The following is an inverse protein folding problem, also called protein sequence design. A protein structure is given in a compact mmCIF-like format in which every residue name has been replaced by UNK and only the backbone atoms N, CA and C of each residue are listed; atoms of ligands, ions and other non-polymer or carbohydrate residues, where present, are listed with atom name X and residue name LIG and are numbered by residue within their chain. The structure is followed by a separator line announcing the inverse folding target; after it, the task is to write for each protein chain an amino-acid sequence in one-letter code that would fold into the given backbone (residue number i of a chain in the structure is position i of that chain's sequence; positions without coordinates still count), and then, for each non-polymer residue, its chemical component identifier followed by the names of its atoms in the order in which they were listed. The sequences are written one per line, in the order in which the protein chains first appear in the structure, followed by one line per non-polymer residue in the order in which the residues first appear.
data_IF_746846283518
#
_entry.id   IF_746846283518
#
_cell.length_a   1.000
_cell.length_b   1.000
_cell.length_c   1.000
_cell.angle_alpha   90.00
_cell.angle_beta   90.00
_cell.angle_gamma   90.00
#
_symmetry.space_group_name_H-M   'P 1'
#
loop_
_entity.id
_entity.type
_entity.pdbx_description
1 polymer ?
#
# COMPACT_ATOMS: atom_id res chain seq x y z
N UNK A 1 50.94 25.28 6.42
CA UNK A 1 50.85 24.36 7.11
C UNK A 1 50.38 24.07 8.29
N UNK A 2 49.33 23.35 8.27
CA UNK A 2 48.88 22.59 9.74
C UNK A 2 48.54 21.23 9.23
N UNK A 3 48.51 20.53 10.09
CA UNK A 3 49.29 19.16 9.86
C UNK A 3 48.03 18.14 10.01
N UNK A 4 48.21 16.81 9.36
CA UNK A 4 47.34 15.71 9.09
C UNK A 4 47.15 15.14 10.30
N UNK A 5 45.91 14.37 10.82
CA UNK A 5 45.84 13.80 11.14
C UNK A 5 45.22 12.33 11.56
N UNK A 6 45.51 11.40 10.54
CA UNK A 6 44.64 9.94 9.66
C UNK A 6 44.83 9.29 11.44
N UNK A 7 43.54 8.74 11.88
CA UNK A 7 43.19 7.34 12.33
C UNK A 7 42.69 6.76 11.51
N UNK A 8 43.37 5.45 11.62
CA UNK A 8 43.44 3.92 11.40
C UNK A 8 43.64 2.84 12.28
N UNK A 9 42.74 2.31 12.76
CA UNK A 9 42.87 0.67 13.33
C UNK A 9 41.05 0.26 13.39
N UNK A 10 41.18 -1.12 13.28
CA UNK A 10 41.93 -2.14 13.42
C UNK A 10 41.09 -3.43 12.95
N UNK A 11 40.97 -4.46 12.65
CA UNK A 11 40.40 -5.44 12.24
C UNK A 11 40.39 -6.77 13.46
N UNK A 12 39.68 -7.24 13.84
CA UNK A 12 39.69 -8.24 14.59
C UNK A 12 38.43 -9.24 14.16
N UNK A 13 38.94 -10.43 13.64
CA UNK A 13 38.02 -11.86 12.99
C UNK A 13 38.38 -12.92 14.34
N UNK A 14 37.21 -12.93 14.78
CA UNK A 14 37.20 -14.34 15.55
C UNK A 14 36.66 -15.38 15.10
N UNK A 15 36.92 -16.68 14.81
CA UNK A 15 36.08 -18.22 13.91
C UNK A 15 35.61 -19.62 14.49
N UNK A 16 34.61 -19.25 14.60
CA UNK A 16 33.92 -20.63 14.90
C UNK A 16 33.93 -21.26 16.61
N UNK A 17 32.43 -21.81 16.62
CA UNK A 17 31.78 -22.95 16.08
C UNK A 17 30.23 -22.72 15.84
N UNK A 18 30.09 -24.20 14.58
CA UNK A 18 28.40 -24.20 14.44
C UNK A 18 27.93 -24.67 15.88
N UNK A 19 26.42 -24.42 15.70
CA UNK A 19 25.11 -25.13 16.03
C UNK A 19 24.15 -24.18 16.02
N UNK A 20 23.16 -24.66 15.14
CA UNK A 20 21.52 -24.46 14.66
C UNK A 20 21.52 -23.47 13.67
N UNK A 21 21.03 -24.11 12.66
CA UNK A 21 20.28 -23.45 11.63
C UNK A 21 18.74 -23.18 11.78
N UNK A 22 18.92 -21.81 13.01
CA UNK A 22 17.16 -21.58 12.70
C UNK A 22 17.21 -20.80 12.06
N UNK A 23 15.81 -20.94 11.05
CA UNK A 23 15.04 -20.25 10.18
C UNK A 23 14.89 -19.00 10.09
N UNK A 24 16.36 -17.88 9.93
CA UNK A 24 16.13 -16.46 9.67
C UNK A 24 14.71 -16.16 9.24
N UNK A 25 13.93 -15.60 9.70
CA UNK A 25 12.38 -15.04 9.18
C UNK A 25 12.91 -14.17 8.42
N UNK A 26 12.33 -14.46 6.97
CA UNK A 26 12.39 -13.81 5.24
C UNK A 26 12.21 -12.64 6.11
N UNK A 27 13.15 -11.20 5.70
CA UNK A 27 13.66 -9.87 6.24
C UNK A 27 12.41 -9.44 5.39
N UNK A 28 11.28 -8.59 6.42
CA UNK A 28 10.07 -7.36 5.88
C UNK A 28 10.43 -6.39 4.77
N UNK A 29 10.45 -6.54 3.81
CA UNK A 29 10.31 -5.23 3.07
C UNK A 29 9.54 -4.56 2.91
N UNK A 30 10.06 -3.35 3.57
CA UNK A 30 8.58 -2.49 4.07
C UNK A 30 8.73 -0.85 3.17
N UNK A 31 7.64 -1.76 2.19
CA UNK A 31 7.31 -0.35 0.70
C UNK A 31 6.69 1.12 1.32
N UNK A 32 7.47 2.05 1.48
CA UNK A 32 6.79 3.31 1.44
C UNK A 32 6.34 3.78 0.35
N UNK A 33 5.15 4.25 0.52
CA UNK A 33 4.46 4.96 -0.81
C UNK A 33 4.18 6.32 -1.05
N UNK A 34 5.08 7.51 -0.79
CA UNK A 34 4.82 8.98 -0.15
C UNK A 34 4.58 9.84 -1.59
N UNK A 35 3.84 10.39 -0.71
CA UNK A 35 2.78 11.81 -1.74
C UNK A 35 4.29 12.20 -2.81
N UNK A 36 5.22 12.52 -2.34
CA UNK A 36 6.37 13.02 -3.07
C UNK A 36 7.61 12.65 -3.79
N UNK A 37 7.62 10.98 -3.41
CA UNK A 37 8.96 10.12 -4.00
C UNK A 37 8.52 8.68 -3.93
N UNK A 38 7.97 7.61 -4.27
CA UNK A 38 7.68 6.29 -4.67
C UNK A 38 9.43 5.95 -4.19
N UNK A 39 9.88 6.13 -3.60
CA UNK A 39 11.24 5.66 -3.37
C UNK A 39 10.74 3.85 -2.37
N UNK A 40 11.40 2.84 -3.18
CA UNK A 40 11.64 1.47 -2.25
C UNK A 40 12.54 1.93 -0.91
N UNK A 41 12.73 1.77 0.19
CA UNK A 41 13.34 2.06 0.91
C UNK A 41 13.84 0.41 0.86
N UNK A 42 15.61 0.01 0.24
CA UNK A 42 15.60 -1.43 0.69
C UNK A 42 16.80 -1.58 1.97
N UNK A 43 15.75 -2.19 3.00
CA UNK A 43 16.82 -2.04 3.93
C UNK A 43 17.77 -3.36 3.48
N UNK A 44 18.94 -3.23 3.32
CA UNK A 44 20.04 -4.62 3.06
C UNK A 44 19.65 -6.01 3.80
N UNK A 45 18.34 -6.86 2.89
CA UNK A 45 18.40 -8.08 3.59
C UNK A 45 18.18 -8.73 1.67
N UNK A 46 18.57 -9.75 1.60
CA UNK A 46 18.89 -10.78 0.34
C UNK A 46 17.86 -10.10 -0.62
N UNK A 47 17.99 -9.92 -1.60
CA UNK A 47 16.67 -9.80 -2.91
C UNK A 47 16.62 -11.30 -3.08
N UNK A 48 15.26 -11.51 -3.24
CA UNK A 48 14.83 -13.10 -3.98
C UNK A 48 14.80 -12.76 -5.03
N UNK A 49 15.48 -14.11 -5.50
CA UNK A 49 15.22 -14.35 -7.23
C UNK A 49 14.00 -14.32 -8.00
N UNK A 50 14.19 -13.05 -9.16
CA UNK A 50 12.97 -12.81 -9.92
C UNK A 50 12.25 -13.60 -10.37
N UNK A 51 12.67 -15.27 -9.95
CA UNK A 51 12.57 -16.00 -11.30
C UNK A 51 11.02 -16.98 -10.91
N UNK A 52 10.75 -17.36 -9.63
CA UNK A 52 9.64 -17.66 -8.63
C UNK A 52 8.52 -17.40 -8.47
N UNK A 53 7.68 -16.36 -8.97
CA UNK A 53 6.64 -15.22 -8.49
C UNK A 53 5.42 -16.01 -9.45
N UNK A 54 5.18 -16.99 -9.50
CA UNK A 54 4.15 -17.70 -10.37
C UNK A 54 2.41 -17.38 -9.58
N UNK A 55 1.86 -16.03 -10.20
CA UNK A 55 0.38 -15.50 -9.81
C UNK A 55 -0.19 -16.40 -9.15
N UNK A 56 -1.20 -16.79 -8.34
CA UNK A 56 -2.56 -17.51 -8.31
C UNK A 56 -3.27 -16.93 -9.07
N UNK A 57 -3.69 -17.77 -10.54
CA UNK A 57 -4.79 -17.73 -11.20
C UNK A 57 -6.20 -17.28 -10.63
N UNK A 58 -6.48 -16.06 -10.84
CA UNK A 58 -8.16 -15.93 -9.91
C UNK A 58 -9.44 -16.34 -10.74
N UNK A 59 -10.55 -16.86 -10.19
CA UNK A 59 -11.54 -17.34 -11.82
C UNK A 59 -12.27 -16.27 -11.46
N UNK A 60 -12.49 -15.47 -12.01
CA UNK A 60 -13.98 -14.88 -11.48
C UNK A 60 -14.51 -14.03 -13.14
N UNK A 61 -15.90 -14.26 -13.12
CA UNK A 61 -16.47 -13.63 -14.70
C UNK A 61 -15.75 -12.52 -15.22
N UNK A 62 -15.78 -11.52 -16.47
CA UNK A 62 -14.87 -10.59 -17.06
C UNK A 62 -16.19 -8.92 -16.90
N UNK A 63 -15.58 -8.56 -16.50
CA UNK A 63 -16.22 -7.11 -16.42
C UNK A 63 -16.77 -6.46 -17.58
N UNK A 64 -18.12 -6.41 -17.77
CA UNK A 64 -18.86 -6.31 -19.43
C UNK A 64 -18.41 -4.72 -20.17
N UNK A 65 -17.50 -4.15 -19.57
CA UNK A 65 -16.73 -2.95 -20.17
C UNK A 65 -15.22 -2.67 -18.94
N UNK A 66 -14.23 -3.00 -19.75
CA UNK A 66 -12.83 -2.93 -19.34
C UNK A 66 -12.22 -1.57 -20.07
N UNK A 67 -12.38 -0.60 -19.80
CA UNK A 67 -11.40 0.64 -20.14
C UNK A 67 -9.98 0.28 -20.19
N UNK A 68 -9.23 0.62 -21.79
CA UNK A 68 -7.60 0.72 -22.10
C UNK A 68 -7.12 1.05 -20.27
N UNK A 69 -5.65 0.73 -20.00
CA UNK A 69 -5.40 1.32 -19.01
C UNK A 69 -4.92 2.98 -19.61
N UNK A 70 -4.81 3.94 -18.46
CA UNK A 70 -4.73 5.17 -19.07
C UNK A 70 -3.40 5.50 -18.79
N UNK A 71 -2.93 6.21 -19.63
CA UNK A 71 -1.34 6.11 -20.25
C UNK A 71 -1.10 7.30 -18.42
N UNK A 72 0.28 6.81 -18.42
CA UNK A 72 1.21 7.03 -17.32
C UNK A 72 0.77 7.23 -16.19
N UNK A 73 -0.41 6.57 -15.48
CA UNK A 73 -0.92 5.70 -14.23
C UNK A 73 -0.09 4.80 -13.67
N UNK A 74 0.43 5.02 -12.86
CA UNK A 74 1.20 3.70 -11.65
C UNK A 74 0.50 2.91 -11.27
N UNK A 75 0.78 1.70 -10.93
CA UNK A 75 0.15 0.51 -10.21
C UNK A 75 1.46 0.15 -9.24
N UNK A 76 0.68 -0.46 -8.10
CA UNK A 76 1.53 -0.72 -7.09
C UNK A 76 1.92 -2.66 -7.93
N UNK A 77 3.41 -2.52 -8.26
CA UNK A 77 4.09 -3.72 -8.56
C UNK A 77 4.96 -4.61 -7.30
N UNK A 78 5.11 -5.44 -7.37
CA UNK A 78 5.85 -6.67 -6.91
C UNK A 78 6.37 -7.79 -7.87
N UNK A 79 7.76 -7.62 -7.93
CA UNK A 79 8.35 -7.75 -9.62
C UNK A 79 7.86 -6.93 -10.43
N UNK A 80 7.76 -7.96 -11.36
CA UNK A 80 6.54 -7.96 -12.62
C UNK A 80 4.97 -8.28 -12.21
N UNK A 81 4.95 -8.33 -11.36
CA UNK A 81 3.09 -8.75 -11.17
C UNK A 81 2.52 -7.11 -10.07
N UNK A 82 1.48 -7.00 -11.02
CA UNK A 82 0.53 -6.09 -10.60
C UNK A 82 0.10 -6.88 -8.87
N UNK A 83 0.13 -5.27 -7.93
CA UNK A 83 -0.30 -5.74 -6.73
C UNK A 83 -2.05 -5.11 -6.55
N UNK A 84 -2.79 -5.99 -6.20
CA UNK A 84 -4.34 -5.50 -5.69
C UNK A 84 -4.88 -6.51 -4.77
N UNK A 85 -5.99 -6.01 -4.43
CA UNK A 85 -6.76 -6.65 -2.93
C UNK A 85 -7.61 -7.71 -3.86
N UNK A 86 -7.55 -8.68 -3.40
CA UNK A 86 -8.78 -9.72 -4.31
C UNK A 86 -10.15 -9.29 -4.12
N UNK A 87 -10.92 -9.56 -4.86
CA UNK A 87 -12.41 -9.44 -4.74
C UNK A 87 -13.27 -9.61 -3.69
N UNK A 88 -12.92 -10.76 -3.20
CA UNK A 88 -13.38 -11.54 -2.39
C UNK A 88 -12.78 -11.16 -1.17
N UNK A 89 -11.13 -10.19 -0.50
CA UNK A 89 -11.21 -9.91 0.17
C UNK A 89 -11.64 -8.33 0.67
N UNK A 90 -12.74 -7.84 0.09
CA UNK A 90 -12.91 -6.69 -0.15
C UNK A 90 -14.29 -6.56 0.92
N UNK A 91 -15.11 -5.58 1.37
CA UNK A 91 -14.41 -4.27 1.35
C UNK A 91 -13.20 -4.61 2.26
N UNK A 92 -12.26 -3.36 2.35
CA UNK A 92 -11.58 -3.21 3.92
C UNK A 92 -11.43 -2.87 4.74
N UNK A 93 -11.79 -3.25 6.01
CA UNK A 93 -11.97 -2.41 7.31
C UNK A 93 -11.28 -1.90 7.83
N UNK A 94 -11.38 -0.26 7.98
CA UNK A 94 -10.66 0.43 8.21
C UNK A 94 -10.65 0.97 10.09
N UNK A 95 -9.82 0.63 10.95
CA UNK A 95 -9.96 1.71 12.39
C UNK A 95 -9.38 3.11 11.65
N UNK A 96 -10.21 4.09 12.25
CA UNK A 96 -9.51 5.69 12.01
C UNK A 96 -8.52 5.97 12.88
N UNK A 97 -8.02 5.08 13.97
CA UNK A 97 -7.49 5.37 14.93
C UNK A 97 -7.66 6.65 16.31
N UNK A 98 -8.66 7.62 15.41
CA UNK A 98 -9.02 8.96 16.40
C UNK A 98 -10.57 8.75 15.88
N UNK A 99 -11.42 8.35 16.85
CA UNK A 99 -13.05 8.94 17.09
C UNK A 99 -13.52 10.23 16.45
N UNK A 100 -12.57 11.17 17.11
CA UNK A 100 -13.27 12.61 16.26
C UNK A 100 -12.67 12.38 15.13
N UNK A 101 -12.89 11.84 14.25
CA UNK A 101 -12.16 11.85 12.80
C UNK A 101 -13.18 10.70 11.75
N UNK A 102 -13.91 10.51 12.64
CA UNK A 102 -14.76 9.50 11.65
C UNK A 102 -15.50 9.74 10.96
N UNK A 103 -15.76 11.22 10.63
CA UNK A 103 -16.54 12.23 9.77
C UNK A 103 -15.60 12.08 8.58
N UNK A 104 -14.40 12.00 8.66
CA UNK A 104 -13.32 12.35 7.70
C UNK A 104 -13.36 11.07 6.66
N UNK A 105 -12.86 10.05 7.79
CA UNK A 105 -12.58 8.89 7.03
C UNK A 105 -13.92 8.17 5.91
N UNK A 106 -15.70 8.63 6.73
CA UNK A 106 -16.33 8.23 5.36
C UNK A 106 -16.55 9.32 4.20
N UNK A 107 -15.89 10.51 4.54
CA UNK A 107 -15.57 11.68 3.32
C UNK A 107 -14.64 11.29 2.44
N UNK A 108 -13.09 10.44 2.85
CA UNK A 108 -12.48 10.05 2.22
C UNK A 108 -12.67 8.31 1.31
N UNK A 109 -13.42 7.83 2.14
CA UNK A 109 -14.45 6.38 1.20
C UNK A 109 -14.88 6.58 0.55
N UNK A 110 -16.07 7.11 0.57
CA UNK A 110 -16.84 8.03 -0.11
C UNK A 110 -16.88 7.51 -1.72
N UNK A 111 -15.98 8.23 -2.35
CA UNK A 111 -15.47 8.11 -4.08
C UNK A 111 -14.79 6.67 -4.58
N UNK A 112 -14.20 5.92 -3.77
CA UNK A 112 -13.78 4.81 -3.67
C UNK A 112 -14.89 4.11 -3.97
N UNK A 113 -16.10 4.28 -2.56
CA UNK A 113 -17.16 2.68 -2.94
C UNK A 113 -18.18 3.09 -3.82
N UNK A 114 -18.03 4.54 -4.72
CA UNK A 114 -18.91 5.14 -5.50
C UNK A 114 -18.34 4.70 -6.92
N UNK A 115 -16.96 4.29 -7.17
CA UNK A 115 -16.35 4.22 -8.55
C UNK A 115 -16.80 2.93 -9.14
N UNK A 116 -17.38 2.14 -8.79
CA UNK A 116 -18.23 0.84 -9.67
C UNK A 116 -17.48 -0.10 -9.49
N UNK A 117 -16.89 0.23 -8.75
CA UNK A 117 -16.68 -1.50 -7.64
C UNK A 117 -17.49 -2.07 -6.54
N UNK A 118 -18.50 -1.77 -6.33
CA UNK A 118 -19.00 -1.62 -5.10
C UNK A 118 -17.94 -1.22 -4.08
N UNK A 119 -18.54 -1.93 -2.69
CA UNK A 119 -18.30 -1.27 -1.81
C UNK A 119 -16.70 -1.88 -1.56
N UNK A 120 -15.33 -1.10 -1.38
CA UNK A 120 -14.04 -1.35 -1.39
C UNK A 120 -13.48 -1.02 -0.14
N UNK A 121 -14.26 -0.11 0.80
CA UNK A 121 -13.79 0.26 2.37
C UNK A 121 -15.19 0.40 3.03
N UNK A 122 -14.68 -0.34 4.60
CA UNK A 122 -15.94 -0.06 5.28
C UNK A 122 -14.95 0.73 6.75
N UNK A 123 -15.56 1.61 7.84
CA UNK A 123 -15.53 1.86 8.94
C UNK A 123 -15.39 0.39 9.94
N UNK A 124 -14.55 0.22 10.99
CA UNK A 124 -14.58 -1.25 11.60
C UNK A 124 -13.78 -0.98 13.20
N UNK A 125 -13.82 -1.61 13.92
CA UNK A 125 -13.43 -0.99 15.63
C UNK A 125 -11.93 -2.08 15.33
N UNK A 126 -11.40 -1.47 16.32
CA UNK A 126 -9.80 -1.86 16.24
C UNK A 126 -9.20 -3.35 16.13
N UNK A 127 -10.11 -4.13 16.74
CA UNK A 127 -9.96 -5.40 16.54
C UNK A 127 -10.35 -6.19 15.34
N UNK A 128 -11.31 -5.55 14.65
CA UNK A 128 -11.96 -5.98 13.10
C UNK A 128 -11.20 -5.37 12.18
N UNK A 129 -10.45 -4.55 12.28
CA UNK A 129 -9.89 -3.33 11.62
C UNK A 129 -8.71 -4.58 10.49
N UNK A 130 -8.55 -3.80 8.89
CA UNK A 130 -7.67 -4.81 8.33
C UNK A 130 -6.32 -3.72 7.98
N UNK A 131 -6.49 -2.57 8.84
CA UNK A 131 -5.39 -1.16 8.21
C UNK A 131 -5.97 -0.20 9.69
N UNK A 132 -5.01 0.12 10.10
CA UNK A 132 -5.45 1.49 11.05
C UNK A 132 -4.88 3.07 10.23
N UNK A 133 -5.02 3.79 10.46
CA UNK A 133 -4.89 5.16 10.47
C UNK A 133 -4.36 5.63 11.83
N UNK A 134 -3.08 6.05 11.77
CA UNK A 134 -2.16 6.98 12.77
C UNK A 134 -2.30 8.46 12.19
N UNK A 135 -2.46 9.34 12.81
CA UNK A 135 -2.76 10.65 13.14
C UNK A 135 -1.72 11.48 13.81
N UNK A 136 -0.48 10.44 14.42
CA UNK A 136 0.63 11.05 14.73
C UNK A 136 1.60 12.08 14.09
N UNK A 137 2.07 12.33 13.04
CA UNK A 137 1.87 12.69 12.09
C UNK A 137 3.82 12.01 11.82
N UNK A 138 4.00 10.99 12.38
CA UNK A 138 5.47 10.76 11.66
C UNK A 138 5.43 10.02 10.68
N UNK A 139 5.66 10.64 9.30
CA UNK A 139 5.61 10.45 8.21
C UNK A 139 7.21 10.59 7.93
N UNK A 140 7.45 9.97 6.51
CA UNK A 140 9.11 10.32 5.91
C UNK A 140 9.35 11.92 5.76
N UNK A 141 10.20 12.18 5.84
CA UNK A 141 10.61 13.88 5.31
C UNK A 141 9.83 14.51 4.30
N UNK A 142 9.49 15.45 4.50
CA UNK A 142 8.86 16.17 3.06
C UNK A 142 7.36 15.81 2.65
N UNK A 143 6.75 13.91 3.33
CA UNK A 143 5.77 13.84 3.30
C UNK A 143 4.55 14.51 4.06
N UNK A 144 2.91 14.29 3.26
CA UNK A 144 2.20 14.81 4.63
C UNK A 144 1.36 13.57 4.80
N UNK A 145 1.31 12.52 4.28
CA UNK A 145 1.00 11.17 4.42
C UNK A 145 1.83 10.29 3.66
N UNK A 146 1.31 9.07 4.22
CA UNK A 146 2.40 7.80 3.88
C UNK A 146 1.49 5.86 3.90
N UNK A 147 1.56 5.44 3.02
CA UNK A 147 0.63 4.67 3.10
C UNK A 147 2.31 3.73 3.17
N UNK A 148 1.96 2.56 4.52
CA UNK A 148 3.28 1.26 4.65
C UNK A 148 2.40 0.20 4.30
N UNK A 149 3.48 -0.59 3.76
CA UNK A 149 3.45 -1.96 2.79
C UNK A 149 4.12 -2.66 3.36
N UNK A 150 4.26 -4.25 3.55
CA UNK A 150 4.69 -4.92 3.73
C UNK A 150 5.01 -5.70 3.12
N UNK A 151 6.04 -6.30 2.50
CA UNK A 151 5.81 -7.50 1.43
C UNK A 151 6.13 -8.69 1.54
N UNK A 152 5.69 -9.26 1.60
CA UNK A 152 5.74 -10.77 2.20
C UNK A 152 6.24 -11.84 0.64
N UNK A 153 6.37 -13.19 0.85
CA UNK A 153 6.81 -13.59 -0.55
C UNK A 153 5.73 -14.05 -1.32
N UNK A 154 3.94 -14.28 -0.60
CA UNK A 154 3.22 -14.67 -1.31
C UNK A 154 2.30 -13.76 -1.43
N UNK A 155 2.34 -12.36 -0.47
CA UNK A 155 1.14 -11.27 -0.61
C UNK A 155 1.81 -9.68 -0.16
N UNK A 156 1.58 -9.07 -0.10
CA UNK A 156 1.44 -7.52 0.37
C UNK A 156 0.62 -6.81 1.36
N UNK A 157 1.01 -6.69 2.53
CA UNK A 157 0.11 -6.52 3.87
C UNK A 157 0.23 -4.82 3.98
N UNK A 158 -1.25 -4.09 3.83
CA UNK A 158 -1.36 -2.72 4.98
C UNK A 158 -1.27 -2.78 5.70
N UNK A 159 0.16 -2.19 6.29
CA UNK A 159 0.27 -1.96 7.55
C UNK A 159 0.07 -0.64 8.15
N UNK A 160 -0.28 0.14 7.47
CA UNK A 160 -1.22 1.58 8.02
C UNK A 160 -0.74 2.18 7.48
N UNK A 161 -1.72 3.64 7.34
CA UNK A 161 -1.72 4.90 6.76
C UNK A 161 -1.14 6.02 7.84
N UNK A 162 -0.02 7.04 7.71
CA UNK A 162 0.25 7.97 8.78
C UNK A 162 -0.17 8.99 7.93
N UNK A 163 -0.80 9.96 8.85
CA UNK A 163 -1.14 11.18 8.27
C UNK A 163 -0.52 12.64 9.39
N UNK A 164 0.25 13.25 8.91
CA UNK A 164 0.45 14.63 9.46
C UNK A 164 -0.38 15.52 9.27
N UNK A 165 -1.07 15.92 10.61
CA UNK A 165 -2.99 16.77 10.09
C UNK A 165 -2.06 18.26 9.97
N UNK A 166 -1.05 18.29 10.59
CA UNK A 166 -0.30 20.21 10.71
C UNK A 166 -1.92 20.85 11.12
N UNK A 167 -1.46 21.92 10.11
CA UNK A 167 -2.98 22.89 9.92
C UNK A 167 -3.58 23.13 8.89
N UNK A 168 -3.98 21.75 7.88
CA UNK A 168 -4.95 21.62 7.21
C UNK A 168 -6.42 21.22 7.44
N UNK A 169 -7.31 21.77 6.57
CA UNK A 169 -8.70 21.43 6.64
C UNK A 169 -9.10 20.34 6.29
N UNK A 170 -10.20 19.72 6.99
CA UNK A 170 -11.14 18.62 7.46
C UNK A 170 -10.84 18.11 5.56
N UNK A 171 -11.21 19.17 4.63
CA UNK A 171 -11.34 18.72 3.19
C UNK A 171 -9.78 18.03 2.62
N UNK A 172 -8.76 18.99 2.83
CA UNK A 172 -7.59 18.82 3.04
C UNK A 172 -6.80 17.19 3.44
N UNK A 173 -7.38 17.18 4.82
CA UNK A 173 -6.88 16.11 5.54
C UNK A 173 -7.93 14.63 4.69
N UNK A 174 -8.78 14.28 4.31
CA UNK A 174 -10.09 13.98 3.81
C UNK A 174 -9.42 13.41 2.05
N UNK A 175 -8.96 14.31 1.78
CA UNK A 175 -8.67 14.60 0.42
C UNK A 175 -6.97 13.67 0.32
N UNK A 176 -5.80 13.56 0.96
CA UNK A 176 -4.75 12.95 1.14
C UNK A 176 -5.16 11.77 1.52
N UNK A 177 -6.14 11.15 2.96
CA UNK A 177 -6.69 9.89 3.06
C UNK A 177 -7.74 9.54 2.15
N UNK A 178 -7.92 9.70 1.14
CA UNK A 178 -8.42 9.20 0.22
C UNK A 178 -7.29 9.41 -0.72
N UNK A 179 -6.17 9.62 -1.12
CA UNK A 179 -5.15 9.19 -1.89
C UNK A 179 -4.42 7.95 -1.19
N UNK A 180 -4.36 8.08 -0.29
CA UNK A 180 -3.80 6.82 0.54
C UNK A 180 -3.98 5.86 0.14
N UNK A 181 -5.84 5.57 0.39
CA UNK A 181 -6.75 4.82 0.24
C UNK A 181 -6.48 4.03 -1.25
N UNK A 182 -6.16 4.79 -2.12
CA UNK A 182 -5.70 4.46 -3.51
C UNK A 182 -4.56 3.43 -3.14
N UNK A 183 -3.66 4.22 -2.47
CA UNK A 183 -2.54 2.98 -2.44
C UNK A 183 -2.71 2.08 -1.96
N UNK A 184 -3.47 1.73 -0.57
CA UNK A 184 -4.02 0.21 -0.27
C UNK A 184 -4.57 -0.74 -1.08
N UNK A 185 -5.25 -0.25 -2.40
CA UNK A 185 -6.39 -1.22 -3.12
C UNK A 185 -5.02 -1.32 -4.14
N UNK A 186 -3.89 -0.83 -4.46
CA UNK A 186 -3.39 -0.72 -5.75
C UNK A 186 -2.99 -0.47 -7.15
N UNK A 187 -3.35 0.72 -6.18
CA UNK A 187 -3.10 1.82 -7.40
C UNK A 187 -1.75 3.16 -6.72
N UNK A 188 -0.78 3.54 -7.88
CA UNK A 188 -0.05 4.25 -8.24
C UNK A 188 0.02 5.48 -8.27
N UNK A 189 1.07 6.61 -8.48
CA UNK A 189 0.52 7.85 -8.85
C UNK A 189 0.06 7.93 -10.09
N UNK A 190 -1.18 8.87 -10.27
CA UNK A 190 -1.28 9.44 -11.70
C UNK A 190 0.08 10.30 -12.15
N UNK A 191 0.35 11.10 -13.16
CA UNK A 191 1.25 11.83 -13.63
C UNK A 191 0.20 13.04 -13.71
N UNK A 192 -0.70 13.07 -13.34
CA UNK A 192 -2.06 14.56 -13.42
C UNK A 192 -2.06 14.82 -12.57
N UNK A 193 -1.35 15.96 -11.97
CA UNK A 193 -1.71 16.36 -11.16
C UNK A 193 -3.48 16.94 -10.12
N UNK A 194 -3.75 16.88 -11.34
CA UNK A 194 -5.65 16.96 -11.11
C UNK A 194 -6.37 15.78 -10.52
N UNK A 195 -5.94 14.83 -10.85
CA UNK A 195 -6.23 13.35 -10.52
C UNK A 195 -6.16 13.36 -8.72
N UNK A 196 -7.05 12.50 -8.57
CA UNK A 196 -7.02 12.48 -6.64
C UNK A 196 -5.30 11.57 -6.37
N UNK A 197 -5.33 10.68 -7.49
CA UNK A 197 -3.43 9.86 -7.24
C UNK A 197 -2.40 10.73 -7.99
N UNK A 198 -3.17 11.89 -8.03
CA UNK A 198 -1.85 12.64 -8.75
C UNK A 198 -0.49 13.37 -7.34
N UNK A 199 0.95 13.28 -7.86
CA UNK A 199 1.68 13.40 -6.73
C UNK A 199 1.54 14.91 -5.81
N UNK A 200 1.12 15.69 -6.30
CA UNK A 200 1.01 17.32 -6.13
C UNK A 200 -0.36 17.35 -4.95
N UNK A 201 -0.42 17.88 -3.78
CA UNK A 201 -1.72 18.29 -2.64
C UNK A 201 -1.97 19.41 -3.60
N UNK A 202 -1.86 20.15 -4.84
CA UNK A 202 -2.39 21.60 -5.44
C UNK A 202 -4.12 21.51 -5.17
N UNK A 203 -4.50 20.78 -5.54
CA UNK A 203 -6.03 20.53 -5.17
C UNK A 203 -6.70 21.14 -3.83
N UNK A 204 -7.16 22.24 -3.56
CA UNK A 204 -8.34 22.56 -2.25
C UNK A 204 -9.30 21.45 -2.36
N UNK A 205 -10.38 20.90 -1.62
CA UNK A 205 -11.76 20.63 -1.31
C UNK A 205 -12.04 19.60 -1.28
N UNK A 206 -12.85 18.73 -1.67
CA UNK A 206 -13.46 17.57 -1.28
C UNK A 206 -12.58 16.37 -1.86
N UNK A 207 -12.11 15.03 -1.23
CA UNK A 207 -12.02 13.88 -2.38
C UNK A 207 -12.71 13.66 -3.38
N UNK A 208 -12.56 13.42 -4.59
CA UNK A 208 -13.54 13.12 -5.99
C UNK A 208 -12.27 12.42 -6.83
N UNK A 209 -12.59 11.59 -7.46
CA UNK A 209 -12.21 10.94 -8.45
C UNK A 209 -12.13 11.29 -10.00
N UNK A 210 -11.06 11.83 -10.88
CA UNK A 210 -11.35 11.93 -12.07
C UNK A 210 -11.95 10.91 -12.86
N UNK A 211 -12.63 10.84 -14.05
CA UNK A 211 -12.41 9.64 -14.75
C UNK A 211 -11.62 8.79 -14.89
N UNK A 212 -10.43 9.27 -15.25
CA UNK A 212 -8.48 8.91 -14.92
C UNK A 212 -8.44 7.45 -14.25
N UNK A 213 -8.85 8.35 -12.35
CA UNK A 213 -8.66 7.37 -11.31
C UNK A 213 -9.93 6.61 -11.66
N UNK A 214 -10.81 6.63 -12.03
CA UNK A 214 -12.25 4.94 -12.18
C UNK A 214 -11.58 4.56 -13.22
N UNK A 215 -11.34 4.99 -14.12
CA UNK A 215 -10.87 3.77 -15.18
C UNK A 215 -9.61 3.04 -15.01
N UNK A 216 -8.47 3.57 -14.50
CA UNK A 216 -7.36 3.24 -13.71
C UNK A 216 -7.88 1.94 -12.54
N UNK A 217 -8.59 2.41 -12.00
CA UNK A 217 -9.16 1.47 -10.95
C UNK A 217 -10.29 0.26 -11.85
N UNK A 218 -10.79 0.15 -12.61
CA UNK A 218 -11.47 -0.79 -13.52
C UNK A 218 -10.57 -1.82 -14.26
N UNK A 219 -9.85 -1.22 -14.79
CA UNK A 219 -8.75 -1.46 -15.30
C UNK A 219 -7.71 -3.03 -14.64
N UNK A 220 -7.19 -2.63 -13.55
CA UNK A 220 -6.71 -2.94 -12.30
C UNK A 220 -7.23 -3.97 -11.66
N UNK A 221 -8.49 -3.89 -11.61
CA UNK A 221 -9.33 -4.69 -11.52
C UNK A 221 -10.17 -5.77 -12.34
N UNK A 222 -9.23 -5.62 -13.56
CA UNK A 222 -10.12 -6.71 -14.98
C UNK A 222 -8.84 -7.54 -15.23
N UNK A 223 -7.59 -7.16 -14.24
CA UNK A 223 -6.47 -7.69 -14.25
C UNK A 223 -6.90 -9.01 -13.73
N UNK A 224 -6.18 -10.58 -14.68
CA UNK A 224 -6.54 -11.80 -13.92
C UNK A 224 -5.37 -12.30 -13.50
N UNK A 225 -4.33 -12.38 -13.76
CA UNK A 225 -2.93 -12.19 -12.68
C UNK A 225 -2.02 -11.16 -11.98
N UNK A 226 -2.22 -11.55 -10.65
CA UNK A 226 -1.92 -10.34 -9.85
C UNK A 226 -1.49 -10.96 -8.58
N UNK A 227 -0.58 -10.58 -8.02
CA UNK A 227 -0.01 -10.32 -6.49
C UNK A 227 -0.74 -10.07 -5.28
N UNK A 228 -1.47 -10.75 -4.39
CA UNK A 228 -2.43 -10.27 -3.70
C UNK A 228 -2.48 -9.29 -2.40
N UNK A 229 -3.03 -8.08 -2.64
CA UNK A 229 -2.62 -7.43 -1.25
C UNK A 229 -4.05 -7.76 -0.46
N UNK A 230 -3.64 -8.06 0.94
CA UNK A 230 -4.43 -8.80 2.19
C UNK A 230 -4.48 -8.18 3.15
N UNK A 231 -5.46 -7.43 4.20
CA UNK A 231 -5.52 -6.93 4.85
C UNK A 231 -4.87 -7.64 6.27
N UNK A 232 -3.98 -7.12 7.05
CA UNK A 232 -3.66 -7.40 8.65
C UNK A 232 -4.91 -7.80 9.74
N UNK A 233 -6.38 -7.72 9.51
CA UNK A 233 -6.85 -8.34 10.44
C UNK A 233 -7.49 -9.52 10.62
N UNK A 234 -8.21 -10.11 11.61
CA UNK A 234 -8.80 -10.93 11.36
C UNK A 234 -9.38 -12.45 10.64
N UNK A 235 -9.06 -13.30 10.04
CA UNK A 235 -8.96 -14.33 9.22
C UNK A 235 -10.24 -14.57 8.79
N UNK A 236 -10.97 -14.05 7.31
CA UNK A 236 -12.61 -13.91 7.15
C UNK A 236 -12.73 -15.45 7.44
N UNK A 237 -13.96 -16.05 8.24
CA UNK A 237 -14.32 -16.96 8.01
C UNK A 237 -15.08 -17.41 6.47
N UNK A 238 -14.10 -18.67 5.86
CA UNK A 238 -15.02 -18.47 4.23
C UNK A 238 -13.77 -18.87 3.48
N UNK A 239 -12.65 -17.80 3.65
CA UNK A 239 -11.40 -17.56 2.63
C UNK A 239 -10.23 -18.92 3.17
N UNK A 240 -10.60 -20.05 2.68
CA UNK A 240 -9.27 -21.55 2.87
C UNK A 240 -8.42 -21.19 1.80
N UNK A 241 -6.49 -20.69 2.68
CA UNK A 241 -5.78 -20.85 1.61
C UNK A 241 -5.53 -22.18 1.56
N UNK A 242 -5.98 -23.47 0.44
CA UNK A 242 -5.46 -24.37 0.75
C UNK A 242 -4.87 -24.29 -0.60
N UNK A 243 -4.14 -24.51 -0.41
CA UNK A 243 -3.20 -25.02 -2.28
C UNK A 243 -3.43 -26.53 -2.16
N UNK A 244 -4.39 -26.99 -2.87
CA UNK A 244 -4.40 -28.35 -3.51
C UNK A 244 -3.14 -28.49 -3.91
N UNK A 245 -2.08 -29.66 -2.81
CA UNK A 245 -0.93 -30.63 -3.73
C UNK A 245 -1.72 -32.01 -4.20
N UNK A 246 -1.86 -31.82 -5.84
CA UNK A 246 -1.70 -32.90 -6.50
C UNK A 246 -0.54 -32.76 -6.97
#
# INVERSE_FOLDING_TARGET
MKTLGFVLWLMLAVAAPCLGQESQPVGTTVLRVNTFNAQVGTHEGATPDAASFAAPKASKAPLPFVPPRPGEFKVLMVGESIARVPLEHLPIRIHIGDPGRQALLDQAMKPWNSAGLGTLFVSASAQEADLTIDWTGEVSEGARAETRLDVHFDRVIPAGIRIRPGRRSQDSLARSLSHELGHVIGLGHSSDDDDLMGPSEHRSGKPALSQRDQDTLLWLYSQPDFFPVLGNGPVRDGVSSSPSKN
#
